data_IF_057894078454
#
_entry.id   IF_057894078454
#
_cell.length_a   1.000
_cell.length_b   1.000
_cell.length_c   1.000
_cell.angle_alpha   90.00
_cell.angle_beta   90.00
_cell.angle_gamma   90.00
#
_symmetry.space_group_name_H-M   'P 1'
#
loop_
_entity.id
_entity.type
_entity.pdbx_description
1 polymer ?
#
# COMPACT_ATOMS: atom_id res chain seq x y z
N UNK A 1 -22.39 -1.71 -14.60
CA UNK A 1 -21.13 -2.32 -13.80
C UNK A 1 -20.42 -1.77 -13.84
N UNK A 2 -19.56 -1.07 -13.03
CA UNK A 2 -18.33 -0.24 -13.20
C UNK A 2 -17.08 -0.83 -12.47
N UNK A 3 -15.79 -0.58 -13.20
CA UNK A 3 -14.16 -1.21 -12.97
C UNK A 3 -13.81 -0.15 -12.52
N UNK A 4 -13.23 -0.49 -11.80
CA UNK A 4 -11.72 0.44 -11.38
C UNK A 4 -9.80 -0.28 -11.10
N UNK A 5 -9.71 0.78 -12.04
CA UNK A 5 -8.01 0.19 -11.89
C UNK A 5 -7.15 1.25 -11.05
N UNK A 6 -6.21 0.56 -10.13
CA UNK A 6 -6.07 1.11 -9.29
C UNK A 6 -3.77 1.07 -9.42
N UNK A 7 -3.18 1.83 -10.01
CA UNK A 7 -2.17 1.23 -10.24
C UNK A 7 -1.28 2.76 -9.79
N UNK A 8 -0.01 2.21 -9.10
CA UNK A 8 1.18 3.09 -8.75
C UNK A 8 2.04 2.28 -7.88
N UNK A 9 2.80 2.79 -7.05
CA UNK A 9 4.03 2.48 -6.37
C UNK A 9 4.24 2.81 -5.05
N UNK A 10 5.19 1.81 -4.30
CA UNK A 10 5.49 2.54 -2.51
C UNK A 10 6.48 3.07 -3.10
N UNK A 11 6.92 4.30 -2.88
CA UNK A 11 8.11 4.67 -3.18
C UNK A 11 9.48 4.11 -2.09
N UNK A 12 9.05 4.66 -1.06
CA UNK A 12 10.05 3.98 0.27
C UNK A 12 9.52 5.17 1.17
N UNK A 13 10.64 4.85 2.43
CA UNK A 13 9.81 5.24 3.72
C UNK A 13 11.20 5.63 3.94
N UNK A 14 11.46 6.83 5.36
CA UNK A 14 12.87 7.46 5.84
C UNK A 14 12.54 7.15 7.34
N UNK A 15 13.34 7.46 8.37
CA UNK A 15 13.17 7.58 9.91
C UNK A 15 13.90 6.36 10.21
N UNK A 16 14.14 5.40 9.70
CA UNK A 16 14.26 4.15 10.41
C UNK A 16 15.93 3.95 10.86
N UNK A 17 16.05 3.47 12.40
CA UNK A 17 17.02 3.04 13.04
C UNK A 17 18.06 2.45 12.57
N UNK A 18 17.32 1.63 11.55
CA UNK A 18 18.27 -0.06 10.89
C UNK A 18 17.85 0.21 9.91
N UNK A 19 18.73 -0.50 8.73
CA UNK A 19 19.25 -0.90 7.68
C UNK A 19 18.88 -2.49 7.34
N UNK A 20 18.47 -2.74 5.99
CA UNK A 20 17.59 -4.00 5.57
C UNK A 20 15.86 -4.16 5.93
N UNK A 21 15.74 -3.02 5.15
CA UNK A 21 14.50 -2.61 5.64
C UNK A 21 13.30 -3.28 4.43
N UNK A 22 11.94 -3.51 4.78
CA UNK A 22 10.96 -4.13 3.58
C UNK A 22 9.80 -3.49 4.58
N UNK A 23 8.99 -3.05 3.34
CA UNK A 23 7.57 -2.65 3.47
C UNK A 23 6.37 -4.24 3.10
N UNK A 24 5.61 -3.81 4.20
CA UNK A 24 3.98 -5.21 4.62
C UNK A 24 3.17 -3.91 4.20
N UNK A 25 2.32 -4.44 3.85
CA UNK A 25 0.93 -3.48 3.03
C UNK A 25 0.00 -4.55 2.51
N UNK A 26 -1.00 -3.56 2.20
CA UNK A 26 -2.41 -4.34 2.72
C UNK A 26 -3.33 -3.13 2.35
N UNK A 27 -4.05 -3.47 1.32
CA UNK A 27 -5.42 -2.56 0.75
C UNK A 27 -6.78 -3.27 1.11
N UNK A 28 -7.25 -1.97 2.45
CA UNK A 28 -8.46 -2.38 2.67
C UNK A 28 -9.67 -1.68 1.39
N UNK A 29 -10.88 -2.49 1.22
CA UNK A 29 -12.07 -2.09 0.48
C UNK A 29 -13.37 -2.41 1.51
N UNK A 30 -14.14 -1.83 0.91
CA UNK A 30 -15.18 -1.61 1.66
C UNK A 30 -16.09 -3.12 0.87
N UNK A 31 -17.43 -4.16 1.15
CA UNK A 31 -18.49 -5.12 0.62
C UNK A 31 -18.45 -5.08 -0.42
N UNK A 32 -18.90 -4.00 -1.16
CA UNK A 32 -19.34 -3.44 -2.65
C UNK A 32 -18.15 -3.30 -3.72
N UNK A 33 -16.68 -3.77 -3.20
CA UNK A 33 -15.60 -3.95 -4.26
C UNK A 33 -15.23 -5.26 -4.54
N UNK A 34 -15.33 -6.16 -5.50
CA UNK A 34 -14.94 -7.27 -5.97
C UNK A 34 -13.68 -7.39 -6.35
N UNK A 35 -12.25 -7.49 -6.00
CA UNK A 35 -11.23 -7.91 -6.38
C UNK A 35 -11.26 -8.41 -7.59
N UNK A 36 -11.08 -8.78 -9.15
CA UNK A 36 -10.79 -8.79 -10.12
C UNK A 36 -9.50 -9.49 -10.51
N UNK A 37 -8.64 -8.55 -10.36
CA UNK A 37 -7.16 -8.80 -10.83
C UNK A 37 -6.10 -8.41 -9.48
N UNK A 38 -4.82 -8.49 -9.47
CA UNK A 38 -3.87 -8.14 -8.63
C UNK A 38 -3.83 -8.64 -7.38
N UNK A 39 -2.96 -8.63 -6.33
CA UNK A 39 -2.85 -9.04 -5.31
C UNK A 39 -3.52 -7.56 -4.44
N UNK A 40 -3.85 -7.94 -3.18
CA UNK A 40 -4.19 -6.77 -2.04
C UNK A 40 -3.47 -6.69 -0.68
N UNK A 41 -2.66 -7.46 -0.63
CA UNK A 41 -1.97 -7.49 0.74
C UNK A 41 -0.08 -8.17 0.19
N UNK A 42 0.57 -7.63 0.45
CA UNK A 42 1.93 -8.50 0.42
C UNK A 42 3.16 -7.98 1.37
N UNK A 43 4.28 -7.91 0.75
CA UNK A 43 5.42 -7.24 1.04
C UNK A 43 6.39 -6.76 -0.49
N UNK A 44 7.15 -5.89 0.08
CA UNK A 44 8.09 -5.01 -0.99
C UNK A 44 9.31 -6.23 -1.06
N UNK A 45 10.46 -5.71 -1.63
CA UNK A 45 11.98 -6.45 -1.62
C UNK A 45 12.41 -5.77 -0.28
N UNK A 46 13.95 -5.98 -0.25
CA UNK A 46 14.47 -5.17 1.05
C UNK A 46 15.64 -4.73 0.16
N UNK A 47 15.34 -3.32 1.28
CA UNK A 47 16.26 -2.34 0.50
C UNK A 47 17.54 -2.04 1.89
N UNK A 48 18.63 -1.80 1.94
CA UNK A 48 19.78 -2.17 2.75
C UNK A 48 20.23 -0.67 2.52
N UNK A 49 20.10 0.35 2.93
CA UNK A 49 20.06 2.00 3.10
C UNK A 49 20.84 2.31 4.33
N UNK A 50 21.72 3.01 4.35
CA UNK A 50 22.13 3.46 5.17
C UNK A 50 21.67 3.96 6.35
N UNK A 51 21.46 3.77 8.16
CA UNK A 51 21.21 3.74 8.90
C UNK A 51 20.38 5.77 9.40
N UNK A 52 19.24 5.81 9.08
CA UNK A 52 18.96 7.42 8.70
C UNK A 52 18.26 8.16 7.36
N UNK A 53 19.10 6.87 6.16
CA UNK A 53 18.59 7.48 4.91
C UNK A 53 17.19 6.74 4.49
N UNK A 54 16.81 7.13 3.39
CA UNK A 54 15.85 6.49 3.10
C UNK A 54 15.73 4.88 2.18
N UNK A 55 14.57 4.42 2.49
CA UNK A 55 14.75 3.11 1.78
C UNK A 55 13.99 3.07 0.38
N UNK A 56 13.99 2.73 -0.27
CA UNK A 56 13.65 3.14 -2.23
C UNK A 56 12.67 1.79 -2.27
N UNK A 57 11.98 1.33 -2.69
CA UNK A 57 11.54 -0.09 -2.49
C UNK A 57 10.99 -0.04 -3.84
N UNK A 58 10.26 0.67 -4.51
CA UNK A 58 9.52 1.12 -5.99
C UNK A 58 8.96 0.18 -6.11
N UNK A 59 7.87 -0.23 -5.44
CA UNK A 59 7.28 -1.84 -5.68
C UNK A 59 5.93 -1.36 -6.28
N UNK A 60 5.13 -1.77 -7.33
CA UNK A 60 4.16 -1.90 -8.23
C UNK A 60 2.92 -2.46 -7.52
N UNK A 61 2.27 -1.52 -7.42
CA UNK A 61 0.94 -1.65 -7.08
C UNK A 61 -0.50 -1.57 -8.08
N UNK A 62 -0.87 -2.72 -8.62
CA UNK A 62 -2.09 -2.99 -9.96
C UNK A 62 -3.11 -3.68 -9.17
N UNK A 63 -4.19 -3.17 -9.21
CA UNK A 63 -5.41 -4.17 -8.81
C UNK A 63 -6.57 -3.59 -9.59
N UNK A 64 -7.23 -4.30 -10.11
CA UNK A 64 -8.15 -4.47 -10.97
C UNK A 64 -9.64 -4.45 -9.65
N UNK A 65 -10.81 -3.68 -9.70
CA UNK A 65 -11.72 -4.23 -8.80
C UNK A 65 -13.35 -3.89 -9.99
N UNK A 66 -13.78 -4.28 -9.79
CA UNK A 66 -15.60 -4.16 -9.96
C UNK A 66 -16.65 -3.93 -9.23
N UNK A 67 -17.43 -2.82 -9.26
CA UNK A 67 -18.44 -2.83 -7.87
C UNK A 67 -19.82 -3.06 -9.06
N UNK A 68 -20.74 -3.63 -8.59
CA UNK A 68 -22.37 -3.49 -8.91
C UNK A 68 -22.91 -2.58 -8.49
N UNK A 69 -22.76 -1.20 -8.18
CA UNK A 69 -23.64 -0.19 -8.55
C UNK A 69 -22.70 1.13 -8.11
N UNK A 70 -23.12 2.23 -8.50
CA UNK A 70 -22.77 3.73 -8.14
C UNK A 70 -23.06 4.59 -6.95
N UNK A 71 -24.17 3.70 -5.55
CA UNK A 71 -24.32 4.19 -4.41
C UNK A 71 -23.09 4.21 -3.31
N UNK A 72 -22.07 3.67 -3.70
CA UNK A 72 -20.97 3.51 -2.77
C UNK A 72 -19.78 4.62 -3.52
N UNK A 73 -20.33 5.49 -4.68
CA UNK A 73 -19.38 5.96 -5.06
C UNK A 73 -19.24 7.69 -4.33
N UNK A 74 -20.62 8.37 -4.21
CA UNK A 74 -20.85 9.28 -3.31
C UNK A 74 -20.06 9.56 -2.25
N UNK A 75 -20.13 8.04 -1.11
CA UNK A 75 -19.68 8.77 -0.11
C UNK A 75 -17.72 8.13 0.13
N UNK A 76 -17.28 8.96 0.24
CA UNK A 76 -15.86 9.44 -0.21
C UNK A 76 -14.99 8.25 0.66
N UNK A 77 -15.55 7.45 0.48
CA UNK A 77 -14.20 5.79 1.21
C UNK A 77 -13.26 5.41 -0.10
N UNK A 78 -12.67 6.10 -1.09
CA UNK A 78 -11.45 5.87 -1.26
C UNK A 78 -10.65 5.07 -0.52
N UNK A 79 -10.27 3.40 -1.27
CA UNK A 79 -9.52 2.71 -0.42
C UNK A 79 -8.66 3.61 0.91
N UNK A 80 -9.29 4.18 1.82
CA UNK A 80 -8.65 4.21 2.88
C UNK A 80 -8.32 2.87 3.84
N UNK A 81 -7.05 2.95 3.52
CA UNK A 81 -6.16 2.06 4.93
C UNK A 81 -4.90 1.64 3.69
N UNK A 82 -3.85 1.59 3.70
CA UNK A 82 -2.87 1.09 3.66
C UNK A 82 -1.91 1.12 4.89
N UNK A 83 -2.20 0.24 5.78
CA UNK A 83 -1.66 -0.36 7.07
C UNK A 83 -0.40 -0.82 6.44
N UNK A 84 0.77 -0.22 6.74
CA UNK A 84 2.45 -0.28 6.65
C UNK A 84 2.90 -0.34 7.67
N UNK A 85 3.11 -1.86 7.94
CA UNK A 85 4.05 -2.17 9.15
C UNK A 85 5.54 -2.23 8.60
N UNK A 86 6.04 -1.39 9.25
CA UNK A 86 7.56 -1.79 9.00
C UNK A 86 8.08 -3.19 9.78
N UNK A 87 8.56 -3.93 9.11
CA UNK A 87 8.53 -5.42 9.98
C UNK A 87 10.44 -5.14 10.38
N UNK A 88 10.65 -4.41 11.61
CA UNK A 88 11.41 -5.16 12.65
C UNK A 88 11.25 -4.64 13.87
N UNK A 89 11.23 -3.57 14.25
CA UNK A 89 10.57 -3.21 15.56
C UNK A 89 9.68 -2.00 15.22
N UNK A 90 8.70 -2.01 16.20
CA UNK A 90 7.66 -0.75 15.91
C UNK A 90 8.36 0.49 16.55
N UNK A 91 8.59 1.66 15.55
CA UNK A 91 8.56 3.08 15.43
C UNK A 91 8.15 4.32 14.66
N UNK A 92 7.70 5.02 14.61
CA UNK A 92 6.82 6.09 13.87
C UNK A 92 7.24 6.58 12.86
N UNK A 93 7.39 6.05 11.87
CA UNK A 93 8.40 6.98 11.01
C UNK A 93 6.90 7.02 10.12
N UNK A 94 7.28 8.48 9.36
CA UNK A 94 6.47 9.18 8.57
C UNK A 94 6.64 8.43 7.12
N UNK A 95 5.49 7.45 6.52
CA UNK A 95 6.10 7.42 5.33
C UNK A 95 5.11 8.52 4.17
N UNK A 96 5.68 8.08 3.29
CA UNK A 96 5.55 9.12 2.00
C UNK A 96 4.88 8.52 1.00
N UNK A 97 3.60 8.66 0.12
CA UNK A 97 3.04 8.03 -0.78
C UNK A 97 3.49 8.04 -1.96
#
# INVERSE_FOLDING_TARGET
MAEVHVIGQIIGATGFSESSLFCKWGIHTGAAWKLLSGVREGQTQVDTPQVGDMAYWCHPIDLHFATKGLQGLLGLETPHLVSWVPSSQACPGKAEL
#
